data_IF_142360329098
#
_entry.id   IF_142360329098
#
_cell.length_a   1.000
_cell.length_b   1.000
_cell.length_c   1.000
_cell.angle_alpha   90.00
_cell.angle_beta   90.00
_cell.angle_gamma   90.00
#
_symmetry.space_group_name_H-M   'P 1'
#
loop_
_entity.id
_entity.type
_entity.pdbx_description
1 polymer ?
#
# COMPACT_ATOMS: atom_id res chain seq x y z
N UNK A 1 -17.53 4.69 24.10
CA UNK A 1 -17.22 4.49 22.49
C UNK A 1 -16.14 4.18 22.83
N UNK A 2 -15.39 3.04 21.90
CA UNK A 2 -14.37 3.09 21.94
C UNK A 2 -13.83 2.34 20.63
N UNK A 3 -13.04 2.95 19.90
CA UNK A 3 -12.65 2.30 18.03
C UNK A 3 -10.98 1.60 18.37
N UNK A 4 -10.61 0.52 17.78
CA UNK A 4 -8.83 0.40 17.79
C UNK A 4 -8.85 0.06 16.25
N UNK A 5 -7.54 0.35 15.48
CA UNK A 5 -7.51 0.08 14.30
C UNK A 5 -5.93 -0.82 14.88
N UNK A 6 -5.68 -2.25 14.13
CA UNK A 6 -4.83 -2.39 14.21
C UNK A 6 -4.08 -3.09 12.91
N UNK A 7 -2.84 -2.91 12.49
CA UNK A 7 -2.36 -3.31 11.01
C UNK A 7 -1.41 -4.28 11.36
N UNK A 8 -1.06 -5.20 10.94
CA UNK A 8 0.19 -6.00 10.11
C UNK A 8 0.06 -6.87 11.65
N UNK A 9 -0.37 -7.11 12.77
CA UNK A 9 -0.83 -7.81 14.50
C UNK A 9 -0.72 -9.02 14.30
N UNK A 10 -0.39 -9.78 15.00
CA UNK A 10 -0.47 -11.49 15.35
C UNK A 10 -1.68 -11.60 15.53
N UNK A 11 -2.16 -12.67 14.97
CA UNK A 11 -3.67 -13.25 14.97
C UNK A 11 -4.10 -13.59 16.54
N UNK A 12 -3.28 -13.51 17.42
CA UNK A 12 -3.94 -13.76 18.81
C UNK A 12 -4.22 -12.54 19.32
N UNK A 13 -3.50 -11.34 18.74
CA UNK A 13 -4.24 -10.11 19.69
C UNK A 13 -5.48 -9.90 18.90
N UNK A 14 -5.46 -10.51 17.63
CA UNK A 14 -7.49 -9.98 16.77
C UNK A 14 -8.17 -10.77 17.63
N UNK A 15 -7.90 -12.09 17.74
CA UNK A 15 -8.94 -12.63 18.78
C UNK A 15 -8.78 -12.66 20.23
N UNK A 16 -8.07 -11.84 21.01
CA UNK A 16 -8.24 -11.22 22.13
C UNK A 16 -9.03 -10.16 21.99
N UNK A 17 -9.50 -9.20 21.36
CA UNK A 17 -10.49 -8.25 20.76
C UNK A 17 -11.69 -8.28 20.63
N UNK A 18 -12.28 -9.59 20.09
CA UNK A 18 -13.34 -10.14 19.71
C UNK A 18 -13.81 -10.68 21.03
N UNK A 19 -13.24 -10.24 22.20
CA UNK A 19 -14.05 -10.85 23.53
C UNK A 19 -14.79 -9.78 23.90
N UNK A 20 -14.57 -8.39 23.48
CA UNK A 20 -15.29 -7.16 24.22
C UNK A 20 -15.78 -6.20 23.19
N UNK A 21 -14.92 -6.34 21.89
CA UNK A 21 -15.13 -5.72 20.55
C UNK A 21 -15.91 -6.08 19.93
N UNK A 22 -16.62 -5.85 18.49
CA UNK A 22 -17.20 -6.12 17.42
C UNK A 22 -16.12 -5.77 16.15
N UNK A 23 -15.73 -6.90 15.68
CA UNK A 23 -15.12 -6.61 13.89
C UNK A 23 -15.46 -6.15 13.17
N UNK A 24 -15.61 -4.90 13.05
CA UNK A 24 -16.93 -4.17 11.88
C UNK A 24 -16.19 -4.16 10.34
N UNK A 25 -14.54 -4.17 10.53
CA UNK A 25 -13.65 -5.15 8.86
C UNK A 25 -11.70 -4.87 9.55
N UNK A 26 -11.76 -5.55 8.65
CA UNK A 26 -10.24 -6.47 9.06
C UNK A 26 -9.40 -5.46 9.94
N UNK A 27 -9.11 -6.15 10.85
CA UNK A 27 -8.21 -4.92 11.86
C UNK A 27 -8.68 -3.98 12.26
N UNK A 28 -10.26 -3.21 12.13
CA UNK A 28 -11.14 -2.28 13.10
C UNK A 28 -12.32 -2.55 14.11
N UNK A 29 -12.12 -2.60 15.20
CA UNK A 29 -13.05 -3.15 16.15
C UNK A 29 -13.45 -1.63 17.08
N UNK A 30 -14.90 -1.81 17.08
CA UNK A 30 -15.88 -1.02 17.82
C UNK A 30 -16.44 -1.47 18.62
N UNK A 31 -16.35 -0.97 20.03
CA UNK A 31 -17.62 -1.44 21.13
C UNK A 31 -17.50 -0.31 22.11
N UNK A 32 -18.10 -0.67 23.29
CA UNK A 32 -18.32 0.23 24.62
C UNK A 32 -17.81 -0.91 25.88
N UNK A 33 -16.62 0.03 26.41
CA UNK A 33 -15.43 -0.54 27.56
C UNK A 33 -15.46 0.29 28.20
N UNK A 34 -15.82 0.26 29.40
CA UNK A 34 -15.61 1.25 30.73
C UNK A 34 -13.63 1.87 30.75
N UNK A 35 -13.39 2.99 31.24
CA UNK A 35 -12.20 3.83 31.16
C UNK A 35 -10.96 2.72 31.70
N UNK A 36 -11.44 1.90 32.39
CA UNK A 36 -10.47 0.76 33.54
C UNK A 36 -10.57 -0.32 32.49
N UNK A 37 -11.27 -0.76 31.72
CA UNK A 37 -11.00 -1.88 30.89
C UNK A 37 -9.77 -1.59 29.43
N UNK A 38 -10.55 -0.22 28.99
CA UNK A 38 -9.76 0.45 27.96
C UNK A 38 -8.55 0.56 28.24
N UNK A 39 -8.25 1.19 29.49
CA UNK A 39 -6.38 1.24 29.73
C UNK A 39 -5.47 -0.08 29.85
N UNK A 40 -6.44 -1.33 30.57
CA UNK A 40 -5.40 -2.25 30.70
C UNK A 40 -5.56 -3.19 28.98
N UNK A 41 -6.53 -2.80 28.07
CA UNK A 41 -6.50 -3.26 26.73
C UNK A 41 -5.55 -2.33 25.96
N UNK A 42 -5.72 -1.29 26.23
CA UNK A 42 -4.62 -0.84 25.30
C UNK A 42 -2.71 -1.25 25.57
N UNK A 43 -2.71 -1.14 27.42
CA UNK A 43 -1.77 -2.03 27.64
C UNK A 43 -1.17 -3.49 26.66
N UNK A 44 -2.37 -3.76 27.08
CA UNK A 44 -2.23 -5.26 26.26
C UNK A 44 -1.98 -5.01 24.46
N UNK A 45 -2.15 -4.50 24.14
CA UNK A 45 -2.41 -4.05 22.30
C UNK A 45 -0.82 -4.05 22.49
N UNK A 46 -0.38 -2.68 23.13
CA UNK A 46 1.30 -2.12 23.43
C UNK A 46 1.84 -3.42 23.54
N UNK A 47 1.71 -4.52 24.48
CA UNK A 47 2.36 -5.66 24.95
C UNK A 47 2.68 -7.22 23.44
N UNK A 48 1.73 -6.64 23.03
CA UNK A 48 1.09 -7.82 21.93
C UNK A 48 1.48 -7.75 20.37
N UNK A 49 1.81 -5.90 19.99
CA UNK A 49 1.68 -5.24 19.06
C UNK A 49 2.71 -5.73 17.90
N UNK A 50 3.53 -6.69 18.80
CA UNK A 50 4.85 -6.30 17.86
C UNK A 50 5.63 -5.53 17.09
N UNK A 51 6.00 -5.87 15.48
CA UNK A 51 6.08 -4.98 14.65
C UNK A 51 4.92 -3.93 14.01
N UNK A 52 4.02 -4.26 14.25
CA UNK A 52 2.40 -3.57 13.94
C UNK A 52 1.83 -2.31 14.01
N UNK A 53 0.97 -2.38 14.15
CA UNK A 53 0.35 -0.89 14.47
C UNK A 53 -0.96 -0.74 14.83
N UNK A 54 -1.13 0.26 15.62
CA UNK A 54 -2.33 0.28 16.71
C UNK A 54 -2.76 1.90 16.97
N UNK A 55 -4.10 2.01 16.83
CA UNK A 55 -4.81 2.92 17.03
C UNK A 55 -5.51 2.54 17.38
N UNK A 56 -6.27 3.68 18.76
CA UNK A 56 -6.84 3.85 19.90
C UNK A 56 -7.78 4.97 19.88
N UNK A 57 -9.03 5.30 19.49
CA UNK A 57 -9.84 6.35 19.62
C UNK A 57 -11.00 6.01 20.83
N UNK A 58 -11.10 6.89 21.82
CA UNK A 58 -11.93 6.93 22.29
C UNK A 58 -12.87 8.00 22.75
N UNK A 59 -13.77 7.71 23.56
CA UNK A 59 -14.96 8.83 23.79
C UNK A 59 -14.29 9.72 24.87
N UNK A 60 -14.14 11.08 25.38
CA UNK A 60 -13.95 11.92 26.15
C UNK A 60 -14.66 13.01 26.32
N UNK A 61 -14.69 13.78 27.84
CA UNK A 61 -15.35 15.22 27.98
C UNK A 61 -14.63 16.04 27.21
N UNK A 62 -13.78 16.30 26.69
CA UNK A 62 -13.03 17.17 25.86
C UNK A 62 -14.16 17.78 24.82
N UNK A 63 -13.78 19.03 24.23
CA UNK A 63 -14.39 20.11 22.86
C UNK A 63 -14.93 18.61 21.86
N UNK A 64 -13.77 18.05 21.58
CA UNK A 64 -14.14 17.06 20.37
C UNK A 64 -14.30 15.67 20.50
N UNK A 65 -14.77 15.36 22.29
CA UNK A 65 -15.61 14.62 22.41
C UNK A 65 -14.43 12.93 22.39
N UNK A 66 -13.11 13.22 21.97
CA UNK A 66 -12.61 12.37 21.31
C UNK A 66 -11.06 12.23 21.60
N UNK A 67 -10.11 11.78 21.88
CA UNK A 67 -8.68 10.78 22.10
C UNK A 67 -8.00 10.13 21.18
N UNK A 68 -6.57 9.99 21.30
CA UNK A 68 -6.19 9.12 20.55
C UNK A 68 -4.70 8.54 21.36
N UNK A 69 -5.07 7.30 21.35
CA UNK A 69 -3.10 6.39 21.62
C UNK A 69 -3.10 5.59 20.32
N UNK A 70 -1.65 5.94 19.81
CA UNK A 70 -0.74 5.25 18.96
C UNK A 70 0.09 4.88 19.44
N UNK A 71 0.35 3.56 18.83
CA UNK A 71 1.53 3.01 18.60
C UNK A 71 2.40 2.11 17.08
N UNK A 72 2.78 2.75 17.19
CA UNK A 72 3.74 2.52 15.84
C UNK A 72 3.27 2.64 14.61
N UNK A 73 2.56 4.15 14.61
CA UNK A 73 1.67 4.45 13.14
C UNK A 73 2.55 5.56 12.65
N UNK A 74 2.67 6.26 11.67
CA UNK A 74 3.33 7.45 11.07
C UNK A 74 2.17 8.62 11.18
N UNK A 75 0.66 8.10 11.96
CA UNK A 75 -0.04 9.23 12.50
C UNK A 75 0.08 9.49 14.06
N UNK A 76 0.29 11.01 14.05
CA UNK A 76 0.74 11.34 15.73
C UNK A 76 -0.46 12.17 16.08
N UNK A 77 -1.17 12.17 17.16
CA UNK A 77 -2.10 13.65 17.37
C UNK A 77 -0.98 14.76 18.29
N UNK A 78 -1.46 15.58 17.77
CA UNK A 78 -0.72 16.97 17.93
C UNK A 78 -1.73 18.40 17.88
N UNK A 79 -1.29 18.48 19.32
CA UNK A 79 -2.25 19.67 19.83
C UNK A 79 -2.00 20.89 19.13
N UNK A 80 -3.13 21.84 18.74
CA UNK A 80 -3.43 23.13 17.83
C UNK A 80 -4.47 23.96 18.34
N UNK A 81 -4.03 24.83 19.40
CA UNK A 81 -4.73 25.72 20.49
C UNK A 81 -6.13 24.87 20.87
N UNK A 82 -5.33 24.08 21.50
CA UNK A 82 -6.79 22.95 22.30
C UNK A 82 -7.50 21.91 21.46
N UNK A 83 -7.25 21.69 20.14
CA UNK A 83 -7.32 20.68 18.61
C UNK A 83 -6.30 20.18 18.74
N UNK A 84 -6.67 18.63 19.04
CA UNK A 84 -5.96 17.59 18.59
C UNK A 84 -6.26 17.14 17.14
N UNK A 85 -5.71 16.83 16.58
CA UNK A 85 -5.23 16.80 14.87
C UNK A 85 -4.37 15.60 14.64
N UNK A 86 -4.36 15.17 13.93
CA UNK A 86 -3.75 14.18 13.33
C UNK A 86 -1.99 14.66 12.44
N UNK A 87 -1.59 14.43 12.74
CA UNK A 87 0.18 14.74 11.82
C UNK A 87 0.45 13.13 11.45
N UNK A 88 0.32 13.50 9.86
CA UNK A 88 1.28 12.58 9.17
C UNK A 88 2.50 13.16 9.22
N UNK A 89 3.57 11.80 9.38
CA UNK A 89 4.73 12.18 9.37
C UNK A 89 5.09 12.04 7.37
N UNK A 90 5.61 13.30 6.74
CA UNK A 90 5.66 12.77 5.02
C UNK A 90 7.29 12.58 4.78
N UNK A 91 7.93 12.56 6.15
CA UNK A 91 9.55 11.97 5.52
C UNK A 91 9.18 10.59 5.85
N UNK A 92 10.03 9.58 4.99
CA UNK A 92 9.81 8.42 4.63
C UNK A 92 11.05 7.96 5.42
N UNK A 93 10.78 6.99 6.51
CA UNK A 93 11.37 6.42 7.46
C UNK A 93 12.71 5.75 6.21
N UNK A 94 12.37 5.55 5.16
CA UNK A 94 13.34 5.12 4.21
C UNK A 94 13.69 5.76 3.27
N UNK A 95 15.22 5.88 3.79
CA UNK A 95 16.03 6.32 3.32
C UNK A 95 16.48 5.06 1.65
N UNK A 96 16.25 5.96 0.40
CA UNK A 96 16.33 4.91 -0.72
C UNK A 96 17.24 4.70 -1.12
N UNK A 97 17.33 3.24 -0.53
CA UNK A 97 18.89 2.52 -0.94
C UNK A 97 19.40 3.18 -2.62
N UNK A 98 20.68 3.62 -2.61
CA UNK A 98 21.68 4.19 -3.61
C UNK A 98 20.90 5.21 -4.34
N UNK A 99 21.66 6.78 -3.35
CA UNK A 99 22.11 7.80 -4.40
C UNK A 99 23.56 7.21 -4.52
N UNK A 100 23.40 6.69 -5.97
CA UNK A 100 24.36 5.81 -6.46
C UNK A 100 25.30 6.86 -6.42
N UNK A 101 26.66 6.51 -5.90
CA UNK A 101 27.85 7.31 -6.13
C UNK A 101 28.13 6.78 -7.51
N UNK A 102 27.94 7.89 -8.56
CA UNK A 102 27.93 7.93 -9.74
C UNK A 102 29.24 7.24 -9.86
N UNK A 103 29.99 6.22 -10.62
CA UNK A 103 31.14 6.04 -10.60
C UNK A 103 31.85 6.97 -11.45
N UNK A 104 33.30 6.87 -10.73
CA UNK A 104 34.13 8.19 -10.99
C UNK A 104 35.47 7.01 -11.65
N UNK A 105 35.06 6.54 -13.03
CA UNK A 105 35.64 5.55 -13.33
C UNK A 105 35.46 6.03 -14.97
N UNK A 106 35.52 7.26 -15.71
CA UNK A 106 36.25 7.77 -16.68
C UNK A 106 37.20 8.64 -16.90
N UNK A 107 38.07 7.81 -17.00
CA UNK A 107 39.46 8.26 -17.88
C UNK A 107 40.33 7.33 -17.50
N UNK A 108 40.72 6.24 -18.33
CA UNK A 108 41.90 5.75 -18.96
C UNK A 108 41.45 4.05 -19.59
N UNK A 109 41.67 4.20 -20.97
CA UNK A 109 41.20 3.45 -22.24
C UNK A 109 40.70 4.27 -23.41
N UNK A 110 42.53 4.42 -23.76
CA UNK A 110 42.67 5.01 -24.96
C UNK A 110 41.34 3.89 -26.17
N UNK A 111 40.81 4.11 -27.08
CA UNK A 111 40.22 3.54 -27.57
C UNK A 111 41.24 2.32 -28.71
N UNK A 112 40.77 1.41 -28.89
CA UNK A 112 41.49 0.50 -30.22
C UNK A 112 41.01 0.94 -31.05
N UNK A 113 41.83 0.92 -32.68
CA UNK A 113 41.01 0.70 -33.95
C UNK A 113 40.28 0.26 -34.06
N UNK A 114 39.06 0.29 -34.49
CA UNK A 114 38.07 -0.80 -35.00
C UNK A 114 36.95 -1.17 -34.09
N UNK A 115 36.43 -0.27 -33.45
CA UNK A 115 35.62 -0.78 -32.29
C UNK A 115 34.20 0.45 -33.14
N UNK A 116 33.48 -0.51 -33.43
CA UNK A 116 31.92 0.36 -34.00
C UNK A 116 31.35 1.08 -33.00
N UNK A 117 31.12 2.25 -33.57
CA UNK A 117 30.20 3.23 -32.11
C UNK A 117 29.12 2.89 -31.84
N UNK A 118 28.68 3.21 -30.68
CA UNK A 118 27.48 2.78 -29.59
C UNK A 118 26.38 2.80 -30.55
N UNK A 119 26.03 3.35 -31.29
CA UNK A 119 25.12 4.23 -32.07
C UNK A 119 24.87 2.80 -33.62
N UNK A 120 25.56 2.02 -34.06
CA UNK A 120 26.06 1.21 -35.13
C UNK A 120 25.51 -0.10 -34.40
N UNK A 121 25.85 0.03 -33.29
CA UNK A 121 25.56 -1.47 -32.41
C UNK A 121 24.14 -1.53 -31.82
N UNK A 122 23.27 -0.51 -31.62
CA UNK A 122 21.96 -0.06 -31.32
C UNK A 122 21.07 -0.24 -32.47
N UNK A 123 21.73 0.17 -33.69
CA UNK A 123 21.19 0.40 -35.32
C UNK A 123 21.17 -1.72 -35.53
N UNK A 124 22.14 -1.66 -35.14
CA UNK A 124 22.04 -3.79 -35.61
C UNK A 124 21.39 -3.83 -34.68
N UNK A 125 21.62 -4.28 -33.59
CA UNK A 125 20.33 -5.00 -32.83
C UNK A 125 18.78 -4.28 -32.63
N UNK A 126 18.11 -3.08 -33.16
CA UNK A 126 16.88 -2.84 -33.61
C UNK A 126 16.64 -3.39 -35.03
N UNK A 127 17.78 -3.73 -36.27
CA UNK A 127 17.37 -4.43 -37.18
C UNK A 127 16.81 -6.18 -37.04
N UNK A 128 17.86 -6.69 -36.21
CA UNK A 128 17.87 -7.85 -35.72
C UNK A 128 16.34 -8.36 -35.21
N UNK A 129 15.94 -7.55 -34.27
CA UNK A 129 14.62 -7.46 -33.53
C UNK A 129 13.12 -7.16 -34.53
N UNK A 130 13.52 -6.55 -36.03
CA UNK A 130 12.65 -6.35 -36.88
C UNK A 130 12.15 -7.65 -37.59
N UNK A 131 13.61 -8.69 -37.79
CA UNK A 131 13.28 -9.85 -38.74
C UNK A 131 12.42 -10.78 -38.07
N UNK A 132 12.45 -10.50 -36.54
CA UNK A 132 11.62 -11.39 -36.14
C UNK A 132 9.73 -11.41 -35.67
N UNK A 133 9.59 -9.91 -36.40
CA UNK A 133 7.97 -9.48 -35.94
C UNK A 133 6.92 -9.68 -37.63
N UNK A 134 7.30 -10.66 -38.16
CA UNK A 134 6.98 -10.93 -39.73
C UNK A 134 6.69 -12.64 -39.43
N UNK A 135 5.83 -13.30 -38.25
CA UNK A 135 5.47 -14.55 -38.18
C UNK A 135 4.11 -14.56 -37.24
N UNK A 136 3.19 -13.85 -37.03
CA UNK A 136 1.65 -14.07 -36.19
C UNK A 136 1.33 -12.74 -36.81
N UNK A 137 0.23 -13.10 -38.21
CA UNK A 137 -0.73 -12.30 -38.30
C UNK A 137 -1.25 -13.03 -39.95
N UNK A 138 -1.61 -14.18 -39.43
CA UNK A 138 -2.25 -15.05 -40.11
C UNK A 138 -3.71 -15.82 -39.30
N UNK A 139 -4.69 -14.74 -38.75
CA UNK A 139 -5.94 -15.47 -38.21
C UNK A 139 -7.15 -15.81 -39.20
N UNK A 140 -7.67 -16.55 -38.62
CA UNK A 140 -8.72 -17.03 -40.15
C UNK A 140 -9.61 -16.51 -39.99
N UNK A 141 -10.17 -15.58 -41.24
CA UNK A 141 -11.27 -14.63 -42.04
C UNK A 141 -12.65 -15.02 -41.24
N UNK A 142 -13.34 -14.01 -41.11
CA UNK A 142 -14.55 -13.96 -40.34
C UNK A 142 -16.14 -14.83 -41.52
N UNK A 143 -16.51 -15.84 -40.61
CA UNK A 143 -17.38 -16.10 -41.70
C UNK A 143 -19.05 -15.51 -41.82
N UNK A 144 -18.98 -15.09 -43.12
CA UNK A 144 -20.68 -14.22 -42.81
C UNK A 144 -21.44 -14.37 -42.19
N UNK A 145 -22.56 -13.74 -41.95
CA UNK A 145 -23.91 -13.64 -42.24
C UNK A 145 -24.72 -15.14 -42.46
N UNK A 146 -25.84 -15.27 -41.55
CA UNK A 146 -26.98 -15.66 -42.27
C UNK A 146 -28.44 -15.35 -41.33
N UNK A 147 -28.47 -14.36 -41.58
CA UNK A 147 -29.79 -13.78 -41.16
C UNK A 147 -30.99 -14.82 -41.63
N UNK A 148 -32.12 -14.87 -39.85
CA UNK A 148 -33.16 -15.31 -39.85
C UNK A 148 -34.20 -14.85 -38.58
N UNK A 149 -34.99 -13.74 -38.05
CA UNK A 149 -36.31 -13.83 -37.87
C UNK A 149 -36.64 -14.14 -36.27
N UNK A 150 -36.70 -13.02 -35.67
CA UNK A 150 -37.85 -12.70 -34.56
C UNK A 150 -39.28 -12.64 -35.09
N UNK A 151 -40.21 -13.72 -33.76
CA UNK A 151 -41.22 -13.50 -33.93
C UNK A 151 -41.61 -12.53 -32.46
N UNK A 152 -42.84 -12.62 -32.75
CA UNK A 152 -42.92 -11.00 -31.91
C UNK A 152 -43.53 -11.14 -30.25
N UNK A 153 -43.85 -10.14 -29.82
CA UNK A 153 -43.94 -10.39 -28.28
C UNK A 153 -45.83 -9.81 -28.24
N UNK A 154 -46.61 -10.78 -27.09
CA UNK A 154 -47.83 -10.78 -27.04
C UNK A 154 -47.90 -10.55 -25.39
N UNK A 155 -48.33 -9.31 -25.28
CA UNK A 155 -49.55 -8.74 -24.38
C UNK A 155 -49.18 -9.20 -23.01
#
# INVERSE_FOLDING_TARGET
MTVIVLTAVPPGLRGHLTRWLLEISPGVYVGFVSARVRELMWDRIVEHVAEGRALMVHATQGEQRLEFQVHGHDWTPVDYDGITLMRRQTAPSYVPANTGKRNQMSKRGTPAEGALTRDEEVWKRRNARRKFRRKDRDGPAPRGETEAKQPPHDA
#
